data_IF_018765843506
#
_entry.id   IF_018765843506
#
_cell.length_a   1.000
_cell.length_b   1.000
_cell.length_c   1.000
_cell.angle_alpha   90.00
_cell.angle_beta   90.00
_cell.angle_gamma   90.00
#
_symmetry.space_group_name_H-M   'P 1'
#
loop_
_entity.id
_entity.type
_entity.pdbx_description
1 polymer ?
#
# COMPACT_ATOMS: atom_id res chain seq x y z
N UNK A 1 -52.56 -15.93 23.91
CA UNK A 1 -51.88 -16.17 23.05
C UNK A 1 -52.01 -15.69 21.57
N UNK A 2 -51.79 -14.52 21.32
CA UNK A 2 -51.79 -14.31 20.31
C UNK A 2 -50.57 -14.66 19.18
N UNK A 3 -50.61 -15.72 18.34
CA UNK A 3 -49.69 -16.49 17.36
C UNK A 3 -50.01 -14.97 16.24
N UNK A 4 -48.24 -14.34 16.40
CA UNK A 4 -48.25 -13.90 15.04
C UNK A 4 -48.02 -14.10 14.07
N UNK A 5 -48.70 -15.23 13.17
CA UNK A 5 -48.13 -15.53 11.59
C UNK A 5 -47.64 -14.57 10.97
N UNK A 6 -46.67 -14.14 11.31
CA UNK A 6 -45.96 -13.14 10.51
C UNK A 6 -45.84 -14.08 9.13
N UNK A 7 -46.43 -13.92 8.38
CA UNK A 7 -47.12 -14.57 6.65
C UNK A 7 -45.34 -14.56 6.15
N UNK A 8 -44.93 -15.50 5.59
CA UNK A 8 -43.94 -15.76 5.21
C UNK A 8 -43.20 -14.90 4.57
N UNK A 9 -43.84 -14.38 3.60
CA UNK A 9 -43.51 -13.10 1.90
C UNK A 9 -43.30 -11.87 2.92
N UNK A 10 -44.05 -11.23 3.66
CA UNK A 10 -43.42 -10.24 4.78
C UNK A 10 -41.63 -10.33 5.30
N UNK A 11 -41.81 -11.60 5.50
CA UNK A 11 -40.35 -11.71 5.75
C UNK A 11 -39.19 -11.60 5.16
N UNK A 12 -39.65 -12.38 4.05
CA UNK A 12 -38.77 -12.55 2.40
C UNK A 12 -38.70 -10.70 1.79
N UNK A 13 -39.45 -10.27 2.52
CA UNK A 13 -39.66 -8.81 1.60
C UNK A 13 -38.66 -7.42 2.72
N UNK A 14 -39.35 -7.81 3.57
CA UNK A 14 -37.95 -7.21 4.68
C UNK A 14 -36.66 -7.80 4.49
N UNK A 15 -35.86 -9.03 4.49
CA UNK A 15 -35.00 -9.36 3.82
C UNK A 15 -34.53 -8.84 2.65
N UNK A 16 -35.04 -8.85 1.62
CA UNK A 16 -34.64 -8.38 0.41
C UNK A 16 -34.66 -6.65 0.65
N UNK A 17 -35.26 -6.02 1.36
CA UNK A 17 -35.21 -4.62 1.49
C UNK A 17 -33.99 -4.49 2.14
N UNK A 18 -33.94 -5.14 3.39
CA UNK A 18 -32.52 -5.00 4.43
C UNK A 18 -31.42 -5.11 3.27
N UNK A 19 -31.00 -6.29 2.39
CA UNK A 19 -30.18 -6.32 1.44
C UNK A 19 -29.70 -5.75 0.49
N UNK A 20 -30.79 -5.14 0.17
CA UNK A 20 -30.92 -3.75 -0.82
C UNK A 20 -30.49 -2.33 -0.26
N UNK A 21 -30.88 -2.30 1.28
CA UNK A 21 -30.40 -1.07 2.00
C UNK A 21 -28.87 -1.62 2.04
N UNK A 22 -28.28 -2.30 2.37
CA UNK A 22 -26.82 -2.65 2.72
C UNK A 22 -26.24 -2.65 1.18
N UNK A 23 -26.63 -2.66 -0.32
CA UNK A 23 -25.80 -2.67 -1.46
C UNK A 23 -26.04 -1.25 -1.75
N UNK A 24 -26.65 -0.48 -1.35
CA UNK A 24 -27.02 0.94 -1.57
C UNK A 24 -25.63 1.71 -0.71
N UNK A 25 -26.25 1.24 0.83
CA UNK A 25 -25.08 1.99 1.53
C UNK A 25 -23.67 1.17 1.25
N UNK A 26 -23.25 0.03 0.73
CA UNK A 26 -22.14 -0.22 0.45
C UNK A 26 -21.96 0.27 -1.04
N UNK A 27 -22.51 0.84 -1.97
CA UNK A 27 -22.48 1.57 -3.04
C UNK A 27 -21.99 2.60 -2.85
N UNK A 28 -22.64 3.67 -2.01
CA UNK A 28 -22.42 5.06 -1.72
C UNK A 28 -21.10 5.19 -0.94
N UNK A 29 -21.17 3.96 0.31
CA UNK A 29 -19.41 4.38 0.64
C UNK A 29 -18.44 3.89 0.15
N UNK A 30 -18.52 2.52 -0.42
CA UNK A 30 -17.32 1.43 -0.48
C UNK A 30 -16.77 1.94 -1.80
N UNK A 31 -17.15 3.08 -2.11
CA UNK A 31 -16.05 3.66 -3.25
C UNK A 31 -14.35 4.38 -2.91
N UNK A 32 -14.63 4.80 -1.72
CA UNK A 32 -13.27 5.37 -0.83
C UNK A 32 -12.12 4.48 -0.48
N UNK A 33 -12.86 3.30 -0.66
CA UNK A 33 -11.88 1.62 -0.04
C UNK A 33 -11.35 1.24 -1.32
N UNK A 34 -11.93 1.09 -2.86
CA UNK A 34 -11.88 0.57 -3.84
C UNK A 34 -10.70 1.35 -4.59
N UNK A 35 -10.76 2.66 -4.45
CA UNK A 35 -9.91 3.53 -4.89
C UNK A 35 -8.31 3.64 -4.60
N UNK A 36 -7.86 2.90 -3.05
CA UNK A 36 -6.49 2.65 -3.37
C UNK A 36 -6.12 1.19 -3.61
N UNK A 37 -7.18 0.75 -4.06
CA UNK A 37 -6.46 -0.41 -4.71
C UNK A 37 -6.17 -0.64 -6.25
N UNK A 38 -6.41 0.51 -6.95
CA UNK A 38 -6.56 0.15 -8.56
C UNK A 38 -4.54 -0.20 -8.78
N UNK A 39 -4.99 -1.38 -9.65
CA UNK A 39 -3.81 -2.02 -10.01
C UNK A 39 -2.85 -0.79 -10.89
N UNK A 40 -1.46 -0.88 -10.49
CA UNK A 40 -0.42 0.11 -11.08
C UNK A 40 -0.43 1.16 -10.49
N UNK A 41 -0.61 1.59 -8.68
CA UNK A 41 -0.94 2.39 -7.61
C UNK A 41 0.38 2.79 -7.46
N UNK A 42 0.63 4.19 -6.95
CA UNK A 42 1.92 4.91 -6.51
C UNK A 42 3.31 4.29 -6.16
N UNK A 43 3.31 2.77 -5.62
CA UNK A 43 4.38 1.85 -5.04
C UNK A 43 4.81 1.48 -6.19
N UNK A 44 3.72 0.65 -7.17
CA UNK A 44 4.08 0.25 -8.32
C UNK A 44 4.83 0.56 -9.32
N UNK A 45 4.87 1.99 -9.65
CA UNK A 45 5.12 3.15 -10.40
C UNK A 45 6.73 3.23 -9.72
N UNK A 46 6.88 3.32 -8.47
CA UNK A 46 7.97 3.63 -7.57
C UNK A 46 8.82 2.43 -8.01
N UNK A 47 8.41 1.47 -8.00
CA UNK A 47 9.14 0.25 -7.88
C UNK A 47 9.60 0.03 -9.34
N UNK A 48 9.00 0.44 -10.25
CA UNK A 48 9.10 -0.25 -11.51
C UNK A 48 9.78 1.11 -12.00
N UNK A 49 10.27 2.50 -11.50
CA UNK A 49 11.27 3.47 -11.39
C UNK A 49 12.57 3.36 -11.17
N UNK A 50 12.18 2.49 -9.83
CA UNK A 50 13.58 1.98 -8.70
C UNK A 50 13.88 0.81 -9.43
N UNK A 51 14.07 -0.04 -10.62
CA UNK A 51 14.51 -0.89 -10.87
C UNK A 51 15.05 -0.24 -12.36
N UNK A 52 14.57 0.47 -13.16
CA UNK A 52 15.56 1.32 -13.91
C UNK A 52 16.55 2.37 -13.95
N UNK A 53 16.41 2.56 -12.55
CA UNK A 53 17.32 3.87 -11.96
C UNK A 53 18.75 3.80 -11.53
N UNK A 54 19.58 4.28 -11.21
CA UNK A 54 21.07 4.89 -11.01
C UNK A 54 21.24 5.52 -10.06
N UNK A 55 22.29 4.92 -9.14
CA UNK A 55 22.86 5.97 -8.19
C UNK A 55 24.80 5.81 -8.02
N UNK A 56 25.14 6.80 -8.30
CA UNK A 56 26.65 6.76 -8.45
C UNK A 56 26.81 6.20 -9.85
N UNK A 57 26.66 5.95 -10.80
CA UNK A 57 26.99 5.15 -11.59
C UNK A 57 26.42 3.78 -12.09
N UNK A 58 25.91 3.44 -10.72
CA UNK A 58 25.62 1.68 -10.74
C UNK A 58 23.99 1.48 -10.39
N UNK A 59 23.44 0.39 -11.32
CA UNK A 59 22.47 0.06 -11.17
C UNK A 59 22.15 -0.35 -9.59
N UNK A 60 20.56 0.23 -9.04
CA UNK A 60 19.81 -0.20 -8.00
C UNK A 60 19.46 -1.59 -7.85
N UNK A 61 19.95 -2.45 -6.81
CA UNK A 61 19.54 -3.48 -6.56
C UNK A 61 17.91 -4.11 -6.47
N UNK A 62 17.33 -5.05 -7.01
CA UNK A 62 16.30 -5.57 -7.08
C UNK A 62 15.53 -5.68 -5.64
N UNK A 63 14.20 -4.84 -5.83
CA UNK A 63 13.79 -4.68 -4.51
C UNK A 63 13.07 -5.69 -3.25
N UNK A 64 12.79 -6.99 -4.24
CA UNK A 64 13.49 -8.22 -3.79
C UNK A 64 14.29 -8.93 -3.18
N UNK A 65 15.44 -8.25 -3.58
CA UNK A 65 16.87 -8.99 -3.00
C UNK A 65 16.62 -9.54 -1.82
N UNK A 66 17.92 -10.23 -1.36
CA UNK A 66 18.28 -10.86 0.03
C UNK A 66 18.66 -9.59 0.87
N UNK A 67 17.91 -9.36 2.00
CA UNK A 67 18.59 -8.13 2.74
C UNK A 67 19.17 -7.77 3.09
N UNK A 68 20.46 -9.19 2.97
CA UNK A 68 22.06 -8.74 3.30
C UNK A 68 22.53 -8.51 1.85
N UNK A 69 22.31 -8.63 0.51
CA UNK A 69 22.71 -7.86 -0.38
C UNK A 69 22.31 -5.89 -0.34
N UNK A 70 21.12 -6.07 0.39
CA UNK A 70 20.19 -4.75 0.34
C UNK A 70 20.98 -3.65 1.05
N UNK A 71 21.35 -4.71 2.51
CA UNK A 71 22.08 -3.87 3.68
C UNK A 71 23.73 -3.62 3.38
N UNK A 72 24.48 -4.82 2.21
CA UNK A 72 25.72 -4.15 1.61
C UNK A 72 25.68 -2.95 0.89
N UNK A 73 24.71 -3.33 -0.18
CA UNK A 73 23.94 -2.27 -1.10
C UNK A 73 24.16 -0.95 -0.43
N UNK A 74 23.32 -0.26 0.41
CA UNK A 74 22.89 0.71 1.41
C UNK A 74 24.33 1.17 1.78
N UNK A 75 25.35 -0.31 2.72
CA UNK A 75 26.80 0.18 3.24
C UNK A 75 27.70 0.77 2.10
N UNK A 76 27.30 0.59 0.82
CA UNK A 76 28.88 1.50 -0.76
C UNK A 76 28.10 2.66 -0.45
N UNK A 77 26.83 3.21 -0.28
CA UNK A 77 26.62 4.73 -0.33
C UNK A 77 27.17 6.08 0.65
N UNK A 78 27.38 6.55 0.59
CA UNK A 78 27.25 8.20 1.23
C UNK A 78 25.89 7.83 2.05
N UNK A 79 26.38 8.96 3.04
CA UNK A 79 24.87 9.15 4.14
C UNK A 79 24.10 10.50 2.62
N UNK A 80 24.67 11.20 2.00
CA UNK A 80 23.63 11.89 1.04
C UNK A 80 23.31 10.94 0.03
N UNK A 81 23.67 9.89 -0.82
CA UNK A 81 23.07 8.95 -1.16
C UNK A 81 22.07 8.71 -0.93
N UNK A 82 22.24 7.54 0.37
CA UNK A 82 21.28 6.58 0.69
C UNK A 82 20.07 7.79 1.12
N UNK A 83 20.05 9.26 1.68
CA UNK A 83 18.89 10.14 1.83
C UNK A 83 18.20 10.27 1.22
N UNK A 84 19.31 10.54 -0.42
CA UNK A 84 18.47 11.32 -1.92
C UNK A 84 17.58 9.86 -2.37
N UNK A 85 17.87 8.79 -2.21
CA UNK A 85 17.21 7.65 -2.50
C UNK A 85 16.03 7.53 -1.51
N UNK A 86 15.91 7.89 -0.17
CA UNK A 86 15.08 7.71 0.62
C UNK A 86 14.30 9.16 0.42
N UNK A 87 14.45 9.87 -0.31
CA UNK A 87 13.49 11.12 -0.30
C UNK A 87 12.68 10.68 -2.02
N UNK A 88 13.53 10.16 -2.73
CA UNK A 88 13.00 9.75 -3.92
C UNK A 88 12.48 8.77 -4.44
N UNK A 89 12.51 8.22 -3.83
CA UNK A 89 11.74 6.52 -3.45
C UNK A 89 11.45 6.17 -2.12
N UNK A 90 10.56 6.70 -1.55
CA UNK A 90 9.98 6.58 0.11
C UNK A 90 9.38 5.86 0.41
N UNK A 91 8.35 4.73 -0.90
CA UNK A 91 7.57 3.13 -0.23
C UNK A 91 8.22 2.52 -0.84
N UNK A 92 9.35 2.62 -1.73
CA UNK A 92 10.50 1.62 -1.93
C UNK A 92 11.33 0.97 -0.64
N UNK A 93 11.85 2.23 -0.47
CA UNK A 93 13.32 2.41 0.87
C UNK A 93 12.96 2.05 1.88
N UNK A 94 11.88 2.61 2.14
CA UNK A 94 10.61 1.91 3.38
C UNK A 94 10.64 0.83 4.22
N UNK A 95 10.44 0.09 2.64
CA UNK A 95 10.06 -1.07 2.69
C UNK A 95 10.86 -2.00 2.69
N UNK A 96 12.37 -1.70 2.41
CA UNK A 96 13.20 -2.78 2.36
C UNK A 96 13.71 -3.56 3.52
N UNK A 97 14.22 -4.85 3.26
CA UNK A 97 14.37 -5.09 4.80
C UNK A 97 15.72 -5.38 4.98
N UNK A 98 16.92 -4.84 3.98
CA UNK A 98 18.01 -4.34 4.36
C UNK A 98 18.61 -3.48 4.17
N UNK A 99 17.02 -2.40 4.20
CA UNK A 99 17.77 -0.32 4.32
C UNK A 99 17.87 -0.24 6.25
N UNK A 100 19.06 0.39 6.46
CA UNK A 100 19.29 0.96 7.91
C UNK A 100 18.03 1.23 8.14
N UNK A 101 17.79 1.34 9.79
CA UNK A 101 16.60 1.54 10.47
C UNK A 101 16.46 3.26 9.90
N UNK A 102 17.86 3.83 10.73
CA UNK A 102 17.26 5.26 11.02
C UNK A 102 16.95 5.87 9.21
N UNK A 103 17.36 5.03 8.25
CA UNK A 103 16.75 5.36 6.45
C UNK A 103 15.27 4.68 6.54
N UNK A 104 14.86 3.89 6.96
CA UNK A 104 13.08 3.40 6.48
C UNK A 104 12.40 4.40 7.64
N UNK A 105 13.13 4.82 8.36
CA UNK A 105 12.42 6.04 9.41
C UNK A 105 11.61 6.91 8.51
N UNK A 106 13.62 7.77 8.11
CA UNK A 106 13.03 9.33 7.55
C UNK A 106 12.08 8.55 5.91
N UNK A 107 12.45 7.51 5.27
CA UNK A 107 11.65 6.98 3.77
C UNK A 107 10.13 6.98 4.36
N UNK A 108 9.91 6.22 5.75
CA UNK A 108 8.17 6.41 6.01
C UNK A 108 7.65 7.33 6.08
N UNK A 109 8.65 8.51 6.75
CA UNK A 109 7.87 9.47 7.26
C UNK A 109 7.77 10.60 5.74
N UNK A 110 8.47 10.89 4.90
CA UNK A 110 8.49 10.99 3.65
C UNK A 110 7.25 10.74 2.86
N UNK A 111 6.97 9.33 3.33
CA UNK A 111 5.95 9.03 2.28
C UNK A 111 4.39 9.15 2.61
N UNK A 112 4.28 9.43 4.26
CA UNK A 112 2.88 9.68 4.90
C UNK A 112 2.69 11.33 4.85
N UNK A 113 3.94 11.90 4.50
CA UNK A 113 3.80 13.49 4.50
C UNK A 113 4.42 14.21 5.50
N UNK A 114 4.91 13.74 6.33
CA UNK A 114 5.64 14.77 7.66
C UNK A 114 6.69 15.09 7.63
#
# INVERSE_FOLDING_TARGET
MTSFDTSPTLTVWRALLAVAVVFVMLATTGWSAVRDQQAGGPRELALAAWARDRIAGHALPEADAPAYRLAHFFATLTSGQRFALADKYPSVVGNLNGAPVTLRYHANRVALGQ
#
